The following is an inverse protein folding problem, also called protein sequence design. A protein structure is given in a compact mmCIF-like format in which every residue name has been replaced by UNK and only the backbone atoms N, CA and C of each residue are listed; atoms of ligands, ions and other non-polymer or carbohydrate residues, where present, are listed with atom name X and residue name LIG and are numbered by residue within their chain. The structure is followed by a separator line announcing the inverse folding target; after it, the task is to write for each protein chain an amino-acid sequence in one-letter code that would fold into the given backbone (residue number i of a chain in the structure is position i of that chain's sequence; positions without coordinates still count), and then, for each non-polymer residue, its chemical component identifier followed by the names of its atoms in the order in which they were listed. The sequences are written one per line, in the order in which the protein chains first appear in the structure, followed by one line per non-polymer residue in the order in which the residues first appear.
data_IF_660596715114
#
_entry.id   IF_660596715114
#
_cell.length_a   1.000
_cell.length_b   1.000
_cell.length_c   1.000
_cell.angle_alpha   90.00
_cell.angle_beta   90.00
_cell.angle_gamma   90.00
#
_symmetry.space_group_name_H-M   'P 1'
#
loop_
_entity.id
_entity.type
_entity.pdbx_description
1 polymer ?
#
# COMPACT_ATOMS: atom_id res chain seq x y z
N UNK A 1 4.55 1.91 -3.27
CA UNK A 1 5.16 0.79 -2.69
C UNK A 1 5.24 1.32 -1.39
N UNK A 2 4.75 0.88 -0.45
CA UNK A 2 5.17 1.57 1.15
C UNK A 2 6.00 0.48 1.96
N UNK A 3 7.14 0.94 2.42
CA UNK A 3 8.67 -0.17 2.90
C UNK A 3 8.00 -0.08 4.74
N UNK A 4 8.68 -1.13 5.10
CA UNK A 4 8.92 -1.60 6.96
C UNK A 4 7.49 -1.59 7.68
N UNK A 5 6.50 -2.42 6.28
CA UNK A 5 5.08 -2.90 7.34
C UNK A 5 5.38 -3.70 8.03
N UNK A 6 4.93 -3.55 8.71
CA UNK A 6 4.84 -5.36 9.65
C UNK A 6 3.33 -5.65 10.55
N UNK A 7 2.30 -4.85 10.08
CA UNK A 7 0.71 -5.13 10.25
C UNK A 7 -0.04 -4.09 9.27
N UNK A 8 -1.47 -5.35 8.82
CA UNK A 8 -2.04 -4.05 8.03
C UNK A 8 -2.79 -2.98 8.86
N UNK A 9 -2.96 -2.87 9.80
CA UNK A 9 -3.19 -1.42 10.56
C UNK A 9 -2.45 -0.35 9.40
N UNK A 10 -1.14 -0.65 9.75
CA UNK A 10 0.13 0.08 9.51
C UNK A 10 -0.37 0.45 8.11
N UNK A 11 -0.37 -0.67 7.56
CA UNK A 11 -0.89 -0.38 5.43
C UNK A 11 -1.85 0.01 5.38
N UNK A 12 -3.05 0.26 6.11
CA UNK A 12 -4.29 0.44 5.81
C UNK A 12 -4.40 1.98 6.13
N UNK A 13 -3.66 2.32 7.18
CA UNK A 13 -3.92 3.63 7.31
C UNK A 13 -3.11 4.81 6.41
N UNK A 14 -1.76 4.04 5.86
CA UNK A 14 -1.19 4.64 4.71
C UNK A 14 -1.95 4.31 3.43
N UNK A 15 -2.59 3.82 3.16
CA UNK A 15 -3.86 3.27 2.04
C UNK A 15 -4.55 4.52 2.26
N UNK A 16 -5.18 5.08 3.16
CA UNK A 16 -6.16 6.17 3.26
C UNK A 16 -5.83 7.34 3.11
N UNK A 17 -4.49 7.66 3.46
CA UNK A 17 -3.60 9.10 2.96
C UNK A 17 -3.55 8.85 1.44
N UNK A 18 -2.86 7.69 0.70
CA UNK A 18 -2.95 7.49 -0.54
C UNK A 18 -4.05 8.03 -1.08
N UNK A 19 -5.30 7.35 -0.82
CA UNK A 19 -6.44 7.41 -1.73
C UNK A 19 -7.14 9.04 -1.71
N UNK A 20 -6.75 9.37 -0.35
CA UNK A 20 -7.18 11.17 -0.26
C UNK A 20 -6.38 12.00 -0.86
N UNK A 21 -5.06 11.81 -1.29
CA UNK A 21 -4.00 12.33 -2.18
C UNK A 21 -4.63 11.76 -3.96
N UNK A 22 -4.49 10.54 -4.13
CA UNK A 22 -5.03 10.18 -5.06
C UNK A 22 -6.34 11.05 -5.84
N UNK A 23 -7.25 11.05 -5.30
CA UNK A 23 -8.36 11.65 -5.31
C UNK A 23 -7.85 13.11 -5.43
N UNK A 24 -7.38 13.77 -4.48
CA UNK A 24 -7.10 15.34 -4.98
C UNK A 24 -6.59 15.64 -6.31
N UNK A 25 -5.57 15.27 -6.85
CA UNK A 25 -5.00 14.84 -7.65
C UNK A 25 -5.68 15.13 -8.76
N UNK A 26 -6.57 13.58 -8.80
CA UNK A 26 -6.95 13.54 -9.94
C UNK A 26 -8.54 14.16 -10.21
N UNK A 27 -8.60 14.81 -9.18
CA UNK A 27 -9.75 16.46 -9.27
C UNK A 27 -8.74 17.42 -10.07
N UNK A 28 -7.81 17.61 -9.32
CA UNK A 28 -7.13 18.89 -10.00
C UNK A 28 -6.38 18.88 -11.53
N UNK A 29 -5.75 17.61 -11.84
CA UNK A 29 -5.58 17.46 -13.24
C UNK A 29 -6.06 16.66 -14.25
N UNK A 30 -7.46 16.13 -13.87
CA UNK A 30 -8.67 15.69 -14.57
C UNK A 30 -8.52 14.78 -15.43
N UNK A 31 -7.55 13.70 -14.48
CA UNK A 31 -7.13 12.49 -15.44
C UNK A 31 -6.76 11.27 -14.15
N UNK A 32 -7.30 10.38 -14.42
CA UNK A 32 -7.34 9.30 -14.04
C UNK A 32 -5.98 8.11 -14.09
N UNK A 33 -5.51 8.14 -12.43
CA UNK A 33 -4.20 7.25 -12.49
C UNK A 33 -4.60 6.26 -12.15
N UNK A 34 -4.03 5.36 -12.72
CA UNK A 34 -3.71 3.73 -13.42
C UNK A 34 -2.49 3.40 -12.22
N UNK A 35 -2.48 3.53 -10.62
CA UNK A 35 -1.41 3.26 -10.09
C UNK A 35 -1.69 2.46 -9.11
N UNK A 36 -1.00 0.97 -9.22
CA UNK A 36 -1.27 0.00 -8.17
C UNK A 36 -0.93 0.35 -6.91
N UNK A 37 -1.72 0.05 -5.42
CA UNK A 37 -1.14 0.68 -4.37
C UNK A 37 -0.46 -0.92 -3.43
N UNK A 38 0.94 -1.22 -2.96
CA UNK A 38 1.39 -2.22 -2.40
C UNK A 38 2.29 -2.17 -1.78
N UNK A 39 3.06 -2.92 -1.07
CA UNK A 39 4.06 -2.96 -0.04
C UNK A 39 5.67 -3.70 0.09
N UNK A 40 6.45 -3.73 0.25
CA UNK A 40 7.71 -4.47 0.73
C UNK A 40 7.34 -5.55 1.59
N UNK A 41 7.64 -6.84 1.34
CA UNK A 41 7.43 -7.80 2.59
C UNK A 41 9.20 -7.86 2.98
N UNK A 42 9.70 -6.65 3.54
CA UNK A 42 10.71 -6.94 4.12
C UNK A 42 10.89 -6.76 5.77
N UNK A 43 9.75 -6.77 6.81
CA UNK A 43 9.67 -7.35 8.08
C UNK A 43 9.29 -8.59 8.57
N UNK A 44 9.93 -9.57 9.41
CA UNK A 44 9.50 -10.90 9.40
C UNK A 44 7.62 -11.17 9.94
N UNK A 45 7.53 -10.34 10.56
CA UNK A 45 5.97 -9.86 10.63
C UNK A 45 5.22 -10.14 9.72
N UNK A 46 5.63 -9.00 8.85
CA UNK A 46 4.60 -9.05 7.46
C UNK A 46 4.58 -10.35 6.69
N UNK A 47 5.83 -10.60 6.28
CA UNK A 47 6.22 -12.27 5.64
C UNK A 47 5.31 -13.28 6.71
N UNK A 48 4.70 -13.18 8.05
CA UNK A 48 4.33 -14.19 8.63
C UNK A 48 2.29 -13.93 8.18
N UNK A 49 2.21 -12.68 8.51
CA UNK A 49 0.90 -12.48 8.40
C UNK A 49 0.37 -11.62 6.64
N UNK A 50 1.29 -12.02 6.05
CA UNK A 50 0.75 -11.27 4.22
C UNK A 50 -0.47 -11.87 4.06
N UNK A 51 -1.29 -13.04 4.15
CA UNK A 51 -2.53 -13.44 4.42
C UNK A 51 -3.64 -12.07 4.33
N UNK A 52 -2.83 -11.19 5.40
CA UNK A 52 -3.70 -10.00 5.99
C UNK A 52 -3.02 -8.96 5.09
N UNK A 53 -2.46 -8.84 4.45
CA UNK A 53 -1.79 -7.51 4.01
C UNK A 53 -1.77 -7.50 2.28
N UNK A 54 -2.64 -8.77 1.92
CA UNK A 54 -3.22 -9.15 0.68
C UNK A 54 -4.63 -8.61 0.66
N UNK A 55 -5.28 -8.44 1.55
CA UNK A 55 -6.54 -7.21 1.36
C UNK A 55 -6.63 -5.59 1.06
N UNK A 56 -4.93 -5.40 0.95
CA UNK A 56 -5.01 -3.80 0.98
C UNK A 56 -3.93 -3.94 -0.37
N UNK A 57 -2.87 -4.72 -0.33
CA UNK A 57 -1.85 -4.63 -1.57
C UNK A 57 -2.45 -5.29 -3.01
N UNK A 58 -1.72 -4.61 -3.53
CA UNK A 58 -1.85 -5.37 -4.80
C UNK A 58 -0.81 -5.82 -5.13
N UNK A 59 0.15 -5.78 -4.83
CA UNK A 59 1.33 -6.35 -5.15
C UNK A 59 2.07 -6.12 -3.67
N UNK A 60 2.88 -7.36 -3.61
CA UNK A 60 4.17 -7.15 -3.02
C UNK A 60 5.43 -7.40 -3.65
N UNK A 61 6.49 -6.92 -3.13
CA UNK A 61 7.81 -6.55 -3.54
C UNK A 61 8.76 -7.22 -2.49
N UNK A 62 9.14 -8.57 -2.14
CA UNK A 62 10.48 -8.90 -1.33
C UNK A 62 11.55 -7.93 -1.23
N UNK A 63 11.98 -7.36 -0.18
CA UNK A 63 13.55 -6.60 -0.12
C UNK A 63 14.07 -7.54 1.03
N UNK A 64 15.11 -8.63 0.44
CA UNK A 64 15.17 -9.47 1.45
C UNK A 64 16.77 -9.19 1.81
#
# INVERSE_FOLDING_TARGET
MIPQIGSIEELDYIKSIYDDVKLEMEKKYKIKFKINFGTMLEVVRACLTSNELANTAEFFSFGT
#
